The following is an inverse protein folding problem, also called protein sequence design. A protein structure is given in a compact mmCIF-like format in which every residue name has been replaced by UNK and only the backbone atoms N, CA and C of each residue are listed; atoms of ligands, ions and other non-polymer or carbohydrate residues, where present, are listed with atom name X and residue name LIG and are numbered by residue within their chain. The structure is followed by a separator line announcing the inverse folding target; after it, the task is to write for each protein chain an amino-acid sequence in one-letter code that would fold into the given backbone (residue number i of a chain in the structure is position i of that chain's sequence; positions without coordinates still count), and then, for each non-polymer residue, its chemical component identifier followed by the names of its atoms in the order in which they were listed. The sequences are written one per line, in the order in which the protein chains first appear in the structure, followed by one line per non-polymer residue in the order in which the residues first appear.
data_IF_330386999350
#
_entry.id   IF_330386999350
#
_cell.length_a   1.000
_cell.length_b   1.000
_cell.length_c   1.000
_cell.angle_alpha   90.00
_cell.angle_beta   90.00
_cell.angle_gamma   90.00
#
_symmetry.space_group_name_H-M   'P 1'
#
loop_
_entity.id
_entity.type
_entity.pdbx_description
1 polymer ?
#
# COMPACT_ATOMS: atom_id res chain seq x y z
N UNK A 1 63.15 21.10 -4.69
CA UNK A 1 61.82 21.30 -4.16
C UNK A 1 60.43 21.14 -4.33
N UNK A 2 59.83 20.07 -4.51
CA UNK A 2 58.05 20.05 -5.18
C UNK A 2 57.94 19.30 -4.87
N UNK A 3 57.35 18.96 -3.43
CA UNK A 3 56.36 17.72 -2.92
C UNK A 3 54.92 17.64 -3.54
N UNK A 4 54.88 16.56 -4.60
CA UNK A 4 53.56 17.00 -4.99
C UNK A 4 52.85 16.26 -4.00
N UNK A 5 51.68 16.75 -3.23
CA UNK A 5 50.78 15.79 -2.52
C UNK A 5 49.41 15.15 -3.62
N UNK A 6 49.70 13.79 -3.58
CA UNK A 6 48.69 12.97 -4.13
C UNK A 6 47.91 12.72 -2.83
N UNK A 7 46.84 13.54 -3.12
CA UNK A 7 45.28 13.36 -2.63
C UNK A 7 44.71 11.77 -2.78
N UNK A 8 44.72 11.09 -2.08
CA UNK A 8 44.00 9.71 -2.79
C UNK A 8 42.54 9.97 -1.82
N UNK A 9 41.82 10.35 -3.32
CA UNK A 9 40.19 10.23 -2.98
C UNK A 9 39.96 8.56 -2.75
N UNK A 10 40.03 8.45 -1.49
CA UNK A 10 39.00 6.76 -1.47
C UNK A 10 37.52 7.28 -1.65
N UNK A 11 37.46 6.26 -3.24
CA UNK A 11 36.00 6.25 -3.30
C UNK A 11 35.21 4.96 -2.77
N UNK A 12 34.69 5.25 -1.29
CA UNK A 12 33.66 4.81 -1.02
C UNK A 12 32.90 4.29 -1.54
N UNK A 13 32.72 2.93 -2.58
CA UNK A 13 31.80 2.50 -3.39
C UNK A 13 30.60 1.81 -2.16
N UNK A 14 29.63 2.69 -1.84
CA UNK A 14 28.19 2.11 -0.97
C UNK A 14 27.71 0.83 -2.00
N UNK A 15 27.77 -0.20 -1.40
CA UNK A 15 26.74 -1.42 -2.58
C UNK A 15 25.45 -1.07 -1.88
N UNK A 16 24.83 -0.40 -2.65
CA UNK A 16 23.31 -0.39 -2.83
C UNK A 16 22.97 -1.50 -2.98
N UNK A 17 21.62 -2.01 -1.90
CA UNK A 17 20.88 -3.22 -1.40
C UNK A 17 19.98 -2.62 -2.03
N UNK A 18 19.55 -3.07 -3.45
CA UNK A 18 18.46 -2.92 -4.51
C UNK A 18 17.18 -3.44 -3.19
N UNK A 19 16.46 -2.74 -3.11
CA UNK A 19 14.63 -3.27 -2.39
C UNK A 19 14.09 -4.25 -3.12
N UNK A 20 14.17 -5.76 -2.74
CA UNK A 20 13.01 -6.47 -3.61
C UNK A 20 11.53 -6.08 -3.66
N UNK A 21 10.93 -5.79 -4.53
CA UNK A 21 9.91 -5.57 -4.62
C UNK A 21 8.77 -6.73 -4.64
N UNK A 22 7.89 -7.07 -3.71
CA UNK A 22 7.41 -8.45 -3.55
C UNK A 22 6.01 -8.12 -3.99
N UNK A 23 5.34 -9.34 -5.34
CA UNK A 23 4.15 -9.30 -5.93
C UNK A 23 3.18 -10.00 -5.04
N UNK A 24 2.15 -9.70 -4.37
CA UNK A 24 1.16 -10.18 -3.30
C UNK A 24 -0.22 -10.84 -4.74
N UNK A 25 -0.68 -11.68 -4.00
CA UNK A 25 -2.19 -12.03 -4.91
C UNK A 25 -2.94 -11.41 -3.73
N UNK A 26 -4.42 -10.97 -4.50
CA UNK A 26 -5.30 -9.96 -4.04
C UNK A 26 -5.63 -10.95 -2.63
N UNK A 27 -6.06 -12.32 -2.13
CA UNK A 27 -6.10 -12.82 -0.78
C UNK A 27 -5.16 -12.28 0.11
N UNK A 28 -3.56 -12.89 -0.46
CA UNK A 28 -2.26 -11.96 0.93
C UNK A 28 -2.09 -10.36 0.84
N UNK A 29 -3.36 -9.33 0.23
CA UNK A 29 -3.01 -8.45 0.17
C UNK A 29 -4.42 -8.18 0.79
N UNK A 30 -5.20 -8.62 0.95
CA UNK A 30 -6.58 -8.15 1.88
C UNK A 30 -6.29 -9.03 3.03
N UNK A 31 -5.83 -9.68 3.25
CA UNK A 31 -5.43 -10.59 5.02
C UNK A 31 -4.41 -9.58 5.05
N UNK A 32 -3.08 -8.87 4.34
CA UNK A 32 -1.66 -8.02 4.63
C UNK A 32 -3.11 -6.95 5.34
N UNK A 33 -4.10 -6.09 4.71
CA UNK A 33 -4.97 -5.17 5.32
C UNK A 33 -6.03 -5.50 6.81
N UNK A 34 -6.11 -6.62 6.50
CA UNK A 34 -7.13 -7.13 7.89
C UNK A 34 -6.20 -6.80 9.04
N UNK A 35 -4.83 -7.96 8.53
CA UNK A 35 -3.90 -8.05 9.94
C UNK A 35 -2.75 -6.73 10.32
N UNK A 36 -3.13 -5.70 9.81
CA UNK A 36 -2.50 -4.50 9.47
C UNK A 36 -0.95 -4.55 9.40
N UNK A 37 -0.50 -5.31 8.65
CA UNK A 37 0.93 -5.51 8.13
C UNK A 37 1.39 -4.39 7.18
N UNK A 38 0.57 -3.77 6.54
CA UNK A 38 1.25 -2.43 6.23
C UNK A 38 0.96 -1.38 6.79
N UNK A 39 2.23 -0.21 6.56
CA UNK A 39 1.98 1.33 7.30
C UNK A 39 1.48 2.07 6.16
N UNK A 40 1.31 1.53 4.81
CA UNK A 40 0.72 2.76 3.86
C UNK A 40 0.42 1.48 2.61
N UNK A 41 -0.79 1.78 2.21
CA UNK A 41 -1.83 1.41 1.78
C UNK A 41 -2.46 1.87 0.10
N UNK A 42 -1.46 2.45 -1.01
CA UNK A 42 -1.64 3.02 -1.74
C UNK A 42 -2.57 3.11 -3.25
N UNK A 43 -3.07 4.12 -3.80
CA UNK A 43 -4.17 3.91 -5.13
C UNK A 43 -2.91 4.55 -5.99
N UNK A 44 -2.28 3.94 -7.06
CA UNK A 44 -1.41 4.49 -7.93
C UNK A 44 -2.29 5.18 -9.45
N UNK A 45 -3.60 5.12 -9.08
CA UNK A 45 -4.32 5.60 -10.44
C UNK A 45 -4.54 6.91 -10.49
N UNK A 46 -5.51 7.30 -11.46
CA UNK A 46 -6.06 8.67 -11.99
C UNK A 46 -6.97 9.09 -10.57
N UNK A 47 -7.58 10.25 -10.54
CA UNK A 47 -8.42 10.85 -9.39
C UNK A 47 -9.88 10.39 -10.05
N UNK A 48 -9.87 10.04 -11.72
CA UNK A 48 -11.15 9.59 -11.81
C UNK A 48 -11.48 7.50 -11.75
N UNK A 49 -10.60 7.02 -12.16
CA UNK A 49 -10.38 5.64 -11.63
C UNK A 49 -10.19 5.80 -10.01
N UNK A 50 -9.75 6.15 -9.20
CA UNK A 50 -10.10 6.77 -7.89
C UNK A 50 -11.40 6.23 -7.14
N UNK A 51 -11.97 7.62 -7.73
CA UNK A 51 -13.58 8.05 -7.74
C UNK A 51 -14.62 7.19 -8.19
N UNK A 52 -14.30 6.47 -8.81
CA UNK A 52 -15.28 5.36 -9.53
C UNK A 52 -15.48 4.13 -8.28
N UNK A 53 -14.54 3.69 -8.25
CA UNK A 53 -14.29 2.76 -7.10
C UNK A 53 -13.10 2.33 -6.31
N UNK A 54 -12.53 2.15 -5.58
CA UNK A 54 -11.27 1.77 -4.26
C UNK A 54 -11.25 0.93 -3.50
N UNK A 55 -10.00 0.26 -3.13
CA UNK A 55 -10.28 -0.03 -1.88
C UNK A 55 -10.13 0.78 -0.48
N UNK A 56 -10.95 0.59 0.34
CA UNK A 56 -11.43 1.69 1.25
C UNK A 56 -10.06 1.61 2.05
N UNK A 57 -9.81 2.86 2.78
CA UNK A 57 -8.91 3.82 3.92
C UNK A 57 -7.59 3.41 3.23
N UNK A 58 -7.69 3.77 1.92
CA UNK A 58 -6.01 4.13 1.21
C UNK A 58 -5.75 5.12 0.95
N UNK A 59 -4.00 5.40 0.88
CA UNK A 59 -3.72 7.03 0.40
C UNK A 59 -4.38 6.84 -1.14
N UNK A 60 -4.79 7.97 -1.73
CA UNK A 60 -4.59 8.51 -3.24
C UNK A 60 -3.38 9.11 -3.87
N UNK A 61 -2.23 8.18 -4.29
CA UNK A 61 -1.14 8.54 -4.60
C UNK A 61 -1.06 8.52 -6.41
N UNK A 62 -2.02 9.66 -6.55
CA UNK A 62 -2.21 10.07 -7.88
C UNK A 62 -1.17 9.87 -9.07
N UNK A 63 -1.31 9.07 -10.00
CA UNK A 63 -0.66 9.03 -11.33
C UNK A 63 1.13 9.31 -10.48
N UNK A 64 1.41 8.37 -9.13
CA UNK A 64 2.65 7.98 -8.85
C UNK A 64 3.69 7.60 -9.83
N UNK A 65 3.17 6.79 -10.81
CA UNK A 65 3.66 5.67 -11.51
C UNK A 65 4.76 6.53 -12.98
N UNK A 66 4.07 8.71 -13.08
CA UNK A 66 4.30 9.26 -13.91
C UNK A 66 5.40 9.75 -13.20
N UNK A 67 5.79 9.74 -11.55
CA UNK A 67 6.71 10.56 -11.30
C UNK A 67 7.94 10.89 -12.17
N UNK A 68 8.57 12.07 -12.00
CA UNK A 68 9.47 12.47 -13.33
C UNK A 68 9.10 12.56 -14.65
N UNK A 69 7.99 12.64 -14.83
CA UNK A 69 7.44 12.41 -15.99
C UNK A 69 6.47 14.06 -16.33
N UNK A 70 6.09 14.41 -17.15
CA UNK A 70 4.38 15.30 -17.72
C UNK A 70 3.26 14.73 -17.13
N UNK A 71 2.65 15.48 -16.19
CA UNK A 71 1.40 15.12 -15.61
C UNK A 71 1.06 14.62 -14.48
N UNK A 72 2.88 14.27 -14.31
CA UNK A 72 2.64 13.58 -12.25
C UNK A 72 2.05 14.44 -11.74
N UNK A 73 1.48 13.84 -10.53
CA UNK A 73 0.25 14.21 -9.76
C UNK A 73 1.10 14.09 -8.27
N UNK A 74 1.31 12.93 -7.68
CA UNK A 74 2.20 12.50 -6.86
C UNK A 74 3.55 12.15 -7.85
N UNK A 75 4.51 12.24 -6.25
CA UNK A 75 5.67 12.21 -5.86
C UNK A 75 6.33 11.54 -4.95
N UNK A 76 7.63 10.86 -5.14
CA UNK A 76 7.94 9.92 -3.98
C UNK A 76 8.26 10.95 -2.20
N UNK A 77 8.34 12.03 -2.29
CA UNK A 77 8.07 13.04 -1.57
C UNK A 77 7.01 13.32 -0.69
N UNK A 78 5.87 13.06 -1.44
CA UNK A 78 4.71 12.89 -0.75
C UNK A 78 4.51 11.63 0.35
N UNK A 79 5.55 10.95 0.08
CA UNK A 79 5.96 9.87 1.36
C UNK A 79 7.16 10.03 2.03
N UNK A 80 7.11 11.51 2.30
CA UNK A 80 8.78 11.51 3.29
C UNK A 80 8.54 10.87 4.06
N UNK A 81 9.60 10.11 5.21
CA UNK A 81 9.55 9.69 6.37
C UNK A 81 9.04 8.45 6.28
N UNK A 82 8.37 7.81 4.95
CA UNK A 82 8.39 6.43 5.02
C UNK A 82 9.11 5.73 4.88
N UNK A 83 10.27 5.98 3.91
CA UNK A 83 11.23 4.97 3.44
C UNK A 83 11.48 3.99 3.83
N UNK A 84 11.24 3.74 5.26
CA UNK A 84 11.44 2.38 5.99
C UNK A 84 10.24 1.59 6.18
N UNK A 85 9.03 2.19 6.11
CA UNK A 85 7.61 1.58 6.28
C UNK A 85 7.32 0.65 4.85
N UNK A 86 6.32 -0.34 5.55
CA UNK A 86 6.02 -1.64 4.15
C UNK A 86 4.95 -0.93 3.79
N UNK A 87 5.26 -0.27 2.23
CA UNK A 87 4.33 0.32 1.46
C UNK A 87 3.82 -0.81 0.55
N UNK A 88 2.22 -0.96 0.28
CA UNK A 88 1.58 -1.68 -0.23
C UNK A 88 0.82 -0.70 -1.50
N UNK A 89 1.67 -0.83 -3.31
CA UNK A 89 0.87 -0.24 -4.14
C UNK A 89 -0.08 -0.93 -4.99
N UNK A 90 -1.14 -0.51 -5.50
CA UNK A 90 -2.25 -1.69 -6.45
C UNK A 90 -2.55 -0.11 -7.74
N UNK A 91 -3.52 -0.94 -8.68
CA UNK A 91 -3.87 -0.27 -9.71
C UNK A 91 -4.89 -0.77 -10.43
N UNK A 92 -4.92 -0.56 -11.71
CA UNK A 92 -6.44 -1.26 -12.53
C UNK A 92 -6.15 -2.47 -12.26
N UNK A 93 -4.67 -3.25 -12.86
CA UNK A 93 -4.28 -4.01 -13.45
C UNK A 93 -2.69 -4.78 -12.85
N UNK A 94 -2.08 -4.12 -11.81
CA UNK A 94 -1.11 -4.02 -10.91
C UNK A 94 0.38 -3.65 -12.05
N UNK A 95 0.17 -3.00 -13.39
CA UNK A 95 1.11 -2.22 -13.86
C UNK A 95 1.81 -1.32 -13.17
N UNK A 96 0.67 -0.35 -13.36
CA UNK A 96 0.93 0.76 -13.10
C UNK A 96 1.46 0.86 -11.43
N UNK A 97 0.99 0.19 -10.59
CA UNK A 97 1.63 -0.51 -9.03
C UNK A 97 3.14 -0.68 -8.81
N UNK A 98 3.62 -1.46 -10.37
CA UNK A 98 4.95 -1.85 -10.18
C UNK A 98 5.99 -0.34 -10.55
N UNK A 99 5.38 0.02 -11.72
CA UNK A 99 5.79 1.05 -12.59
C UNK A 99 6.87 2.22 -11.19
N UNK A 100 5.15 2.46 -10.21
CA UNK A 100 5.61 3.25 -8.91
C UNK A 100 6.21 3.03 -7.98
N UNK A 101 6.11 1.60 -7.71
CA UNK A 101 7.03 0.68 -7.04
C UNK A 101 8.49 1.28 -7.18
N UNK A 102 9.01 0.90 -8.14
CA UNK A 102 10.30 1.14 -8.98
C UNK A 102 10.89 2.24 -8.48
N UNK A 103 9.99 3.77 -8.82
CA UNK A 103 10.50 4.99 -8.59
C UNK A 103 10.51 5.60 -7.18
N UNK A 104 9.47 4.22 -6.25
CA UNK A 104 10.04 4.62 -5.07
C UNK A 104 11.20 3.56 -4.72
N UNK A 105 11.59 2.14 -4.98
CA UNK A 105 12.68 1.78 -4.80
C UNK A 105 14.20 2.83 -5.31
N UNK A 106 13.86 3.11 -6.45
CA UNK A 106 15.21 4.57 -6.63
C UNK A 106 15.41 5.12 -6.07
N UNK A 107 14.03 6.29 -5.44
CA UNK A 107 13.97 7.18 -4.35
C UNK A 107 14.71 6.59 -3.04
N UNK A 108 14.46 5.14 -2.46
CA UNK A 108 15.74 4.81 -1.60
C UNK A 108 14.42 3.87 -0.42
N UNK A 109 13.17 3.85 -0.69
CA UNK A 109 12.72 2.99 -0.13
C UNK A 109 12.67 1.54 -0.03
N UNK A 110 12.91 0.79 1.13
CA UNK A 110 12.93 -0.09 1.34
C UNK A 110 12.05 -1.36 1.32
N UNK A 111 10.40 -1.13 2.08
CA UNK A 111 10.00 -2.47 1.95
C UNK A 111 8.21 -2.34 1.08
N UNK A 112 8.54 -2.80 -0.13
CA UNK A 112 7.71 -2.26 -1.19
C UNK A 112 6.82 -3.74 -1.69
N UNK A 113 5.93 -3.36 -1.38
CA UNK A 113 4.96 -4.85 -2.45
C UNK A 113 3.90 -4.29 -2.98
N UNK A 114 3.66 -5.18 -4.37
CA UNK A 114 2.83 -5.10 -5.52
C UNK A 114 1.31 -5.56 -5.05
N UNK A 115 0.54 -4.83 -4.93
CA UNK A 115 -0.80 -5.56 -4.47
C UNK A 115 -1.81 -6.00 -5.69
N UNK A 116 -1.22 -5.86 -6.92
CA UNK A 116 -1.56 -6.23 -8.21
C UNK A 116 -3.09 -5.11 -8.55
N UNK A 117 -4.30 -4.92 -9.03
CA UNK A 117 -5.29 -4.05 -9.34
C UNK A 117 -6.67 -4.56 -9.00
N UNK A 118 -7.25 -3.87 -8.98
CA UNK A 118 -8.43 -3.64 -8.14
C UNK A 118 -9.55 -5.04 -9.36
N UNK A 119 -9.08 -5.10 -10.37
CA UNK A 119 -10.04 -5.64 -11.36
C UNK A 119 -9.50 -7.01 -10.65
N UNK A 120 -8.39 -7.37 -10.13
CA UNK A 120 -7.68 -9.03 -9.61
C UNK A 120 -8.47 -8.68 -8.51
N UNK A 121 -8.81 -7.69 -7.39
CA UNK A 121 -9.07 -7.55 -6.34
C UNK A 121 -11.01 -8.10 -6.44
N UNK A 122 -11.48 -7.47 -7.43
CA UNK A 122 -12.76 -7.27 -7.52
C UNK A 122 -12.98 -9.32 -7.93
N UNK A 123 -12.66 -9.55 -8.46
CA UNK A 123 -12.30 -10.55 -8.98
C UNK A 123 -12.13 -12.07 -7.83
N UNK A 124 -10.95 -11.45 -7.02
CA UNK A 124 -11.22 -12.49 -5.77
C UNK A 124 -12.40 -12.54 -4.80
N UNK A 125 -13.51 -11.44 -5.01
CA UNK A 125 -14.84 -10.81 -4.33
C UNK A 125 -14.27 -9.79 -3.12
N UNK A 126 -13.23 -9.35 -3.03
CA UNK A 126 -13.16 -8.11 -1.42
C UNK A 126 -13.68 -6.88 -2.51
N UNK A 127 -14.14 -6.19 -1.05
CA UNK A 127 -15.12 -5.28 -1.28
C UNK A 127 -14.36 -3.74 -1.82
N UNK A 128 -14.83 -2.95 -2.55
CA UNK A 128 -14.95 -1.41 -3.33
C UNK A 128 -15.91 -0.85 -2.56
N UNK A 129 -15.23 0.08 -2.67
CA UNK A 129 -15.63 1.52 -1.94
C UNK A 129 -15.79 2.68 -2.99
N UNK A 130 -17.37 3.34 -3.38
CA UNK A 130 -16.96 4.62 -4.08
C UNK A 130 -17.01 5.89 -3.53
N UNK A 131 -16.81 5.97 -1.93
CA UNK A 131 -16.55 7.30 -0.88
C UNK A 131 -15.95 6.70 0.53
N UNK A 132 -14.61 7.27 0.10
CA UNK A 132 -14.04 7.06 1.52
C UNK A 132 -13.16 8.46 1.49
N UNK A 133 -12.80 8.69 2.79
CA UNK A 133 -11.58 9.58 2.97
C UNK A 133 -10.19 9.15 2.13
N UNK A 134 -9.04 9.88 2.01
CA UNK A 134 -8.23 9.65 1.53
C UNK A 134 -7.45 9.95 2.91
N UNK A 135 -6.36 8.64 2.99
CA UNK A 135 -5.88 8.73 4.28
C UNK A 135 -4.58 9.25 4.10
N UNK A 136 -3.85 10.44 4.49
CA UNK A 136 -2.87 10.70 5.06
C UNK A 136 -1.89 9.63 5.66
N UNK A 137 -1.09 9.05 5.27
CA UNK A 137 0.25 7.92 5.46
C UNK A 137 0.21 8.35 7.36
N UNK A 138 0.81 8.00 8.32
CA UNK A 138 0.62 8.57 9.48
C UNK A 138 2.77 8.54 9.53
N UNK A 139 3.32 7.86 9.04
CA UNK A 139 4.61 8.25 8.68
C UNK A 139 5.69 9.81 8.24
N UNK A 140 4.58 10.61 7.68
CA UNK A 140 4.13 11.47 7.16
C UNK A 140 4.13 13.02 7.95
N UNK A 141 3.21 12.10 8.53
CA UNK A 141 3.07 13.13 9.94
C UNK A 141 3.84 13.54 11.46
N UNK A 142 3.95 11.33 11.57
CA UNK A 142 4.60 11.68 12.86
C UNK A 142 5.92 10.97 12.45
N UNK A 143 6.84 11.57 13.28
CA UNK A 143 8.42 10.98 13.13
C UNK A 143 8.41 9.83 14.45
N UNK A 144 7.53 9.73 15.11
CA UNK A 144 7.49 8.86 16.17
C UNK A 144 7.40 7.47 14.97
N UNK A 145 5.80 7.67 14.30
CA UNK A 145 5.70 6.75 13.52
C UNK A 145 7.03 6.06 12.33
N UNK A 146 7.88 7.42 12.02
CA UNK A 146 8.94 6.82 11.04
C UNK A 146 9.97 6.24 11.82
N UNK A 147 10.33 6.69 12.92
CA UNK A 147 11.19 6.25 13.51
C UNK A 147 10.57 4.41 13.63
N UNK A 148 9.63 4.51 14.10
CA UNK A 148 9.24 3.39 14.23
C UNK A 148 9.32 2.05 13.13
N UNK A 149 8.92 2.53 11.95
CA UNK A 149 9.42 2.15 11.11
C UNK A 149 10.73 1.76 10.70
N UNK A 150 11.77 2.70 10.69
CA UNK A 150 13.47 2.61 10.54
C UNK A 150 13.41 1.42 11.54
N UNK A 151 13.35 1.63 12.83
CA UNK A 151 14.12 -0.08 14.04
C UNK A 151 13.32 -0.73 13.22
N UNK A 152 11.91 -1.06 12.76
CA UNK A 152 11.39 -2.36 12.46
C UNK A 152 12.58 -2.94 11.49
N UNK A 153 12.76 -2.09 10.12
CA UNK A 153 13.62 -2.30 9.19
C UNK A 153 15.13 -2.86 10.14
N UNK A 154 15.61 -2.02 10.68
CA UNK A 154 17.07 -2.32 10.97
C UNK A 154 17.29 -3.62 11.88
N UNK A 155 16.30 -3.84 12.64
CA UNK A 155 15.31 -5.53 13.26
C UNK A 155 15.53 -6.54 12.62
N UNK A 156 15.48 -6.33 11.85
CA UNK A 156 15.24 -7.38 10.04
C UNK A 156 16.19 -7.76 9.69
N UNK A 157 17.37 -6.73 9.33
CA UNK A 157 18.27 -6.45 8.26
C UNK A 157 19.51 -7.69 9.19
N UNK A 158 20.14 -8.67 8.81
CA UNK A 158 20.89 -10.14 9.38
C UNK A 158 22.13 -9.23 9.74
N UNK A 159 22.61 -8.24 8.83
CA UNK A 159 24.04 -7.40 9.20
C UNK A 159 24.05 -6.37 10.08
N UNK A 160 23.05 -6.30 10.31
CA UNK A 160 22.95 -5.00 11.80
C UNK A 160 23.73 -5.52 13.10
N UNK A 161 24.82 -4.98 13.20
CA UNK A 161 25.58 -5.03 14.61
C UNK A 161 24.37 -5.24 15.48
N UNK A 162 24.36 -5.75 16.65
CA UNK A 162 23.43 -6.03 17.60
C UNK A 162 23.28 -4.56 17.97
N UNK A 163 21.98 -4.38 18.50
CA UNK A 163 22.30 -2.56 18.88
C UNK A 163 22.89 -2.74 20.52
N UNK A 164 23.83 -2.44 20.66
CA UNK A 164 24.88 -1.73 21.67
C UNK A 164 23.72 -1.66 22.94
N UNK A 165 23.37 -2.10 23.55
CA UNK A 165 22.70 -1.85 24.55
C UNK A 165 23.13 -1.01 25.44
N UNK A 166 22.65 0.04 25.07
CA UNK A 166 23.19 1.22 26.16
C UNK A 166 23.33 1.00 27.82
N UNK A 167 24.02 0.82 28.58
CA UNK A 167 23.84 0.15 30.07
C UNK A 167 22.54 0.57 30.40
N UNK A 168 21.73 -0.30 30.70
CA UNK A 168 20.66 -0.04 31.38
C UNK A 168 20.41 0.82 32.45
N UNK A 169 20.50 1.98 33.01
CA UNK A 169 20.75 3.05 33.72
C UNK A 169 19.90 1.88 34.66
N UNK A 170 20.32 1.42 35.83
CA UNK A 170 19.56 0.51 37.35
C UNK A 170 18.86 1.65 37.59
N UNK A 171 17.99 1.70 36.98
CA UNK A 171 16.41 2.09 37.91
C UNK A 171 16.24 0.96 38.86
N UNK A 172 16.55 1.47 40.30
CA UNK A 172 16.05 0.90 41.40
C UNK A 172 14.61 0.71 41.37
N UNK A 173 14.01 -0.72 41.63
CA UNK A 173 12.81 -1.57 41.36
C UNK A 173 12.24 -0.25 42.21
N UNK A 174 11.16 0.19 41.74
CA UNK A 174 9.72 0.76 42.74
C UNK A 174 9.30 -0.09 43.71
N UNK A 175 9.48 0.26 45.09
CA UNK A 175 9.00 -0.61 46.43
C UNK A 175 7.33 -1.38 45.71
N UNK A 176 7.17 -2.64 45.85
CA UNK A 176 5.83 -3.42 46.01
C UNK A 176 4.57 -2.61 46.02
N UNK A 177 3.94 -1.71 44.92
CA UNK A 177 2.41 -1.07 45.82
C UNK A 177 1.97 -2.50 45.56
N UNK A 178 0.73 -2.66 46.69
CA UNK A 178 -0.29 -3.70 47.00
C UNK A 178 -1.20 -3.23 45.95
N UNK A 179 -1.43 -4.17 45.29
CA UNK A 179 -2.51 -4.01 44.59
C UNK A 179 -4.30 -4.19 44.59
N UNK A 180 -4.69 -3.45 44.45
CA UNK A 180 -6.22 -3.51 45.00
C UNK A 180 -6.35 -4.81 44.57
N UNK A 181 -7.27 -5.39 44.82
CA UNK A 181 -8.03 -7.11 44.56
C UNK A 181 -9.20 -5.78 44.22
N UNK A 182 -9.65 -6.08 42.53
CA UNK A 182 -10.14 -6.60 41.77
C UNK A 182 -11.42 -7.42 41.84
N UNK A 183 -13.13 -6.26 42.08
CA UNK A 183 -14.12 -7.18 41.91
C UNK A 183 -14.14 -7.92 40.83
N UNK A 184 -14.69 -9.36 40.75
CA UNK A 184 -15.19 -10.29 39.50
C UNK A 184 -15.60 -9.12 38.59
N UNK A 185 -15.64 -9.11 37.49
CA UNK A 185 -16.34 -8.16 36.15
C UNK A 185 -17.53 -9.18 35.64
N UNK A 186 -18.66 -8.19 35.66
CA UNK A 186 -20.14 -9.16 35.51
C UNK A 186 -19.61 -9.40 33.87
N UNK A 187 -20.56 -11.02 33.45
CA UNK A 187 -20.37 -11.73 32.68
C UNK A 187 -21.03 -10.62 31.50
N UNK A 188 -21.01 -10.14 30.41
CA UNK A 188 -21.75 -9.82 29.31
C UNK A 188 -22.78 -10.41 28.95
N UNK A 189 -23.98 -9.91 28.75
CA UNK A 189 -25.39 -10.44 28.64
C UNK A 189 -25.45 -11.07 26.96
N UNK A 190 -25.75 -12.55 27.17
CA UNK A 190 -25.93 -13.35 25.78
C UNK A 190 -26.86 -12.88 25.03
N UNK A 191 -26.33 -11.82 23.83
CA UNK A 191 -27.11 -11.43 23.08
C UNK A 191 -27.81 -12.59 22.04
N UNK A 192 -29.43 -12.36 21.64
CA UNK A 192 -29.77 -14.00 21.15
C UNK A 192 -29.61 -13.40 19.26
N UNK A 193 -28.65 -14.39 18.89
CA UNK A 193 -28.40 -14.57 17.49
C UNK A 193 -29.59 -14.18 16.28
N UNK A 194 -30.23 -13.42 16.18
CA UNK A 194 -31.31 -13.30 15.01
C UNK A 194 -30.91 -14.63 13.84
N UNK A 195 -31.50 -15.75 13.61
CA UNK A 195 -31.37 -16.59 12.68
C UNK A 195 -31.79 -15.69 11.08
N UNK A 196 -30.66 -15.30 10.39
CA UNK A 196 -31.10 -14.84 9.32
C UNK A 196 -31.15 -15.82 8.62
N UNK A 197 -32.98 -15.48 7.61
CA UNK A 197 -33.12 -16.60 6.58
C UNK A 197 -32.54 -16.42 5.08
N UNK A 198 -31.85 -17.31 4.90
CA UNK A 198 -30.36 -17.09 3.65
C UNK A 198 -32.01 -17.12 2.41
N UNK A 199 -32.14 -15.34 1.46
CA UNK A 199 -32.48 -15.41 0.51
C UNK A 199 -32.09 -16.28 -1.02
N UNK A 200 -33.03 -17.25 -1.19
CA UNK A 200 -32.68 -17.59 -2.32
C UNK A 200 -32.58 -16.99 -3.68
N UNK A 201 -30.60 -17.26 -3.91
CA UNK A 201 -30.65 -16.29 -5.25
C UNK A 201 -31.10 -17.12 -6.63
N UNK A 202 -31.86 -17.80 -6.28
CA UNK A 202 -31.70 -18.13 -8.16
C UNK A 202 -33.08 -17.96 -8.61
N UNK A 203 -33.88 -16.98 -8.15
CA UNK A 203 -35.00 -16.14 -9.34
C UNK A 203 -34.66 -14.90 -9.26
N UNK A 204 -33.45 -14.34 -9.27
CA UNK A 204 -33.17 -12.82 -9.68
C UNK A 204 -32.33 -13.41 -11.09
N UNK A 205 -31.96 -14.29 -11.35
CA UNK A 205 -31.22 -14.28 -12.94
C UNK A 205 -31.87 -14.61 -14.12
N UNK A 206 -33.03 -14.13 -13.69
CA UNK A 206 -34.61 -14.68 -15.03
C UNK A 206 -34.93 -13.52 -15.62
N UNK A 207 -34.35 -12.13 -14.98
CA UNK A 207 -35.06 -11.30 -15.63
C UNK A 207 -34.20 -9.92 -16.94
N UNK A 208 -33.40 -10.58 -17.12
CA UNK A 208 -32.00 -9.54 -17.75
C UNK A 208 -31.62 -10.16 -19.01
N UNK A 209 -32.24 -11.26 -19.64
CA UNK A 209 -32.13 -11.75 -20.88
C UNK A 209 -33.26 -10.95 -21.66
N UNK A 210 -33.24 -9.50 -21.83
CA UNK A 210 -34.55 -9.51 -22.91
C UNK A 210 -34.20 -7.67 -23.26
N UNK A 211 -32.69 -7.61 -23.93
CA UNK A 211 -32.78 -5.88 -24.78
C UNK A 211 -31.43 -6.63 -25.64
N UNK A 212 -31.25 -7.21 -26.82
CA UNK A 212 -30.32 -7.58 -27.48
C UNK A 212 -31.35 -7.23 -28.59
N UNK A 213 -31.07 -5.78 -29.42
CA UNK A 213 -32.22 -5.61 -30.38
C UNK A 213 -31.42 -4.21 -31.64
N UNK A 214 -30.67 -4.50 -32.85
CA UNK A 214 -30.66 -3.51 -33.77
C UNK A 214 -29.73 -2.58 -33.77
N UNK A 215 -28.46 -2.50 -33.83
CA UNK A 215 -27.50 -1.59 -35.13
C UNK A 215 -26.86 -2.13 -36.05
N UNK A 216 -27.28 -2.66 -37.16
CA UNK A 216 -26.68 -2.84 -38.36
C UNK A 216 -26.64 -1.29 -39.14
N UNK A 217 -25.65 -0.64 -39.57
CA UNK A 217 -25.86 0.57 -40.61
C UNK A 217 -24.34 1.11 -40.90
N UNK A 218 -23.96 0.95 -42.30
CA UNK A 218 -23.19 1.83 -42.78
C UNK A 218 -21.93 1.46 -43.29
N UNK A 219 -21.76 0.24 -43.95
CA UNK A 219 -20.59 0.61 -44.38
C UNK A 219 -20.29 1.55 -45.77
N UNK A 220 -19.35 2.73 -46.01
CA UNK A 220 -19.41 3.60 -47.45
C UNK A 220 -18.14 3.67 -47.80
N UNK A 221 -18.58 2.41 -48.97
CA UNK A 221 -17.69 2.60 -50.41
C UNK A 221 -17.95 3.99 -51.05
N UNK A 222 -16.97 4.91 -50.68
CA UNK A 222 -16.35 5.37 -52.27
C UNK A 222 -14.98 5.13 -52.74
N UNK A 223 -15.70 4.65 -54.18
CA UNK A 223 -14.65 4.59 -55.64
C UNK A 223 -15.74 5.50 -56.65
N UNK A 224 -15.01 6.32 -56.76
CA UNK A 224 -15.08 7.07 -58.20
C UNK A 224 -13.80 7.96 -58.51
N UNK A 225 -13.19 7.78 -60.10
CA UNK A 225 -12.60 8.35 -60.85
C UNK A 225 -11.73 9.75 -60.86
N UNK A 226 -10.33 9.81 -61.20
CA UNK A 226 -10.53 9.32 -62.48
C UNK A 226 -10.43 10.54 -63.33
N UNK A 227 -9.14 11.40 -63.54
CA UNK A 227 -8.77 12.08 -64.78
C UNK A 227 -7.62 12.35 -64.17
#
# INVERSE_FOLDING_TARGET
MKTFALVFFLSQYVLSTQAVIRVLTSQTFFRGIEDGRFDVIGDSRSAEDYNREHIANVTHLELLHLAGRPNQKATPEDLEGCEFCHIVLYSTDGNRAQEALQILEDAGFKNLYNGLGVVQWAAAGFPLVTRSENVVPPCTTSRRVSAQCEERHQANNPTAPAPVRAPIPTVRPPAPATAPVRPPSPSPPVVPVKKVVPKDPLKDALKIASATDISRGSLNRRRVRGD
#
